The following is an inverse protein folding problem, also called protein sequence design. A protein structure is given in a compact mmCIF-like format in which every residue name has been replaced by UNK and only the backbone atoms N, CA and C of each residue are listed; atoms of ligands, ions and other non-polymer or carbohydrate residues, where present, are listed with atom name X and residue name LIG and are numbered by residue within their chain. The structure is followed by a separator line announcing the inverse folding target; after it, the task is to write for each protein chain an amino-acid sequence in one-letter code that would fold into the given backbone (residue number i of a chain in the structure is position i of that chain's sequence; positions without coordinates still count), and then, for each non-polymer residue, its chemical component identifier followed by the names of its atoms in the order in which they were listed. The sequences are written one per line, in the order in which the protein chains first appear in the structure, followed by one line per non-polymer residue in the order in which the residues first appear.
data_IF_134879194740
#
_entry.id   IF_134879194740
#
_cell.length_a   1.000
_cell.length_b   1.000
_cell.length_c   1.000
_cell.angle_alpha   90.00
_cell.angle_beta   90.00
_cell.angle_gamma   90.00
#
_symmetry.space_group_name_H-M   'P 1'
#
loop_
_entity.id
_entity.type
_entity.pdbx_description
1 polymer ?
#
# COMPACT_ATOMS: atom_id res chain seq x y z
N UNK A 1 35.54 52.74 -13.85
CA UNK A 1 34.67 52.78 -13.56
C UNK A 1 34.00 51.39 -14.00
N UNK A 2 34.22 50.00 -13.03
CA UNK A 2 34.15 48.56 -13.39
C UNK A 2 32.92 47.76 -13.06
N UNK A 3 31.95 48.24 -14.00
CA UNK A 3 30.24 47.46 -13.51
C UNK A 3 30.49 45.78 -14.01
N UNK A 4 30.92 45.14 -12.49
CA UNK A 4 30.92 43.54 -12.19
C UNK A 4 29.33 43.07 -12.41
N UNK A 5 28.74 42.36 -13.26
CA UNK A 5 27.60 41.48 -13.75
C UNK A 5 27.51 40.54 -12.93
N UNK A 6 26.73 40.39 -11.67
CA UNK A 6 26.87 39.36 -10.64
C UNK A 6 25.73 38.66 -11.58
N UNK A 7 26.05 36.48 -12.47
CA UNK A 7 24.94 35.90 -12.33
C UNK A 7 24.95 35.40 -11.53
N UNK A 8 23.64 35.53 -10.69
CA UNK A 8 22.83 34.88 -10.27
C UNK A 8 22.06 33.32 -10.62
N UNK A 9 23.20 32.15 -10.72
CA UNK A 9 23.19 31.21 -11.03
C UNK A 9 21.67 30.31 -10.17
N UNK A 10 20.77 30.35 -10.62
CA UNK A 10 19.74 29.87 -10.39
C UNK A 10 19.83 27.91 -10.07
N UNK A 11 20.13 27.34 -8.86
CA UNK A 11 20.06 25.94 -8.89
C UNK A 11 19.07 25.47 -8.51
N UNK A 12 18.86 24.78 -9.96
CA UNK A 12 17.13 24.03 -9.49
C UNK A 12 17.61 22.51 -9.19
N UNK A 13 17.03 22.37 -7.74
CA UNK A 13 17.15 21.35 -6.44
C UNK A 13 16.05 20.16 -8.15
N UNK A 14 16.43 19.32 -7.93
CA UNK A 14 15.17 18.46 -8.67
C UNK A 14 14.64 18.03 -6.95
N UNK A 15 13.21 18.12 -7.12
CA UNK A 15 12.45 17.71 -6.12
C UNK A 15 12.00 15.98 -6.16
N UNK A 16 12.62 15.60 -5.46
CA UNK A 16 12.60 14.35 -4.94
C UNK A 16 10.66 14.15 -4.57
N UNK A 17 9.89 13.36 -5.66
CA UNK A 17 8.86 13.72 -5.28
C UNK A 17 8.34 13.18 -3.04
N UNK A 18 7.86 14.05 -2.74
CA UNK A 18 7.48 13.35 -1.28
C UNK A 18 6.30 12.36 -1.37
N UNK A 19 6.31 11.20 -0.85
CA UNK A 19 5.20 10.34 -0.89
C UNK A 19 4.07 10.90 -0.68
N UNK A 20 3.00 10.72 -1.54
CA UNK A 20 1.65 11.34 -0.79
C UNK A 20 0.71 10.49 -1.66
N UNK A 21 -0.63 10.17 -1.27
CA UNK A 21 -2.06 9.70 -1.58
C UNK A 21 -2.32 10.44 -2.37
N UNK A 22 -2.92 9.55 -3.81
CA UNK A 22 -3.55 10.45 -4.98
C UNK A 22 -4.64 10.82 -4.58
N UNK A 23 -5.32 10.44 -3.74
CA UNK A 23 -6.47 11.46 -3.04
C UNK A 23 -7.17 11.00 -1.60
N UNK A 24 -7.41 12.13 -0.71
CA UNK A 24 -8.37 11.54 0.33
C UNK A 24 -9.23 12.47 0.63
N UNK A 25 -10.26 11.51 0.96
CA UNK A 25 -11.57 12.70 1.27
C UNK A 25 -11.81 12.76 2.44
N UNK A 26 -12.52 14.07 2.69
CA UNK A 26 -12.81 14.59 3.65
C UNK A 26 -13.33 13.67 4.81
N UNK A 27 -13.91 12.72 4.83
CA UNK A 27 -14.17 11.15 5.71
C UNK A 27 -13.41 10.61 6.67
N UNK A 28 -12.26 10.75 6.11
CA UNK A 28 -10.48 10.10 6.39
C UNK A 28 -10.36 11.28 7.16
N UNK A 29 -9.64 10.77 8.35
CA UNK A 29 -8.85 11.10 9.29
C UNK A 29 -7.28 11.89 9.29
N UNK A 30 -7.27 10.33 9.41
CA UNK A 30 -5.38 9.99 8.64
C UNK A 30 -5.62 8.92 8.17
N UNK A 31 -4.39 9.11 6.52
CA UNK A 31 -3.70 8.15 6.28
C UNK A 31 -2.44 7.82 6.30
N UNK A 32 -2.00 6.68 6.48
CA UNK A 32 -0.90 6.72 6.14
C UNK A 32 -0.46 5.14 5.29
N UNK A 33 1.04 5.37 4.49
CA UNK A 33 0.86 4.22 3.51
C UNK A 33 2.80 3.54 3.62
N UNK A 34 2.70 2.37 3.15
CA UNK A 34 4.21 1.87 2.94
C UNK A 34 4.50 0.67 3.02
N UNK A 35 5.31 0.24 3.53
CA UNK A 35 5.93 -1.18 3.21
C UNK A 35 5.72 -1.39 5.03
N UNK A 36 5.07 -2.89 4.86
CA UNK A 36 5.23 -4.00 6.37
C UNK A 36 5.56 -4.88 6.04
N UNK A 37 6.06 -6.10 7.18
CA UNK A 37 5.99 -7.44 7.05
C UNK A 37 5.04 -7.79 7.77
N UNK A 38 4.08 -8.73 6.92
CA UNK A 38 2.48 -8.82 7.26
C UNK A 38 2.49 -9.41 8.90
N UNK A 39 2.02 -9.52 9.46
CA UNK A 39 1.73 -10.41 10.88
C UNK A 39 0.88 -11.58 10.65
N UNK A 40 1.01 -12.27 11.75
CA UNK A 40 0.51 -13.69 11.43
C UNK A 40 -1.59 -13.00 11.54
N UNK A 41 -2.01 -14.12 10.39
CA UNK A 41 -3.54 -14.08 10.62
C UNK A 41 -3.83 -14.90 11.60
N UNK A 42 -5.10 -14.12 12.44
CA UNK A 42 -5.83 -14.49 13.53
C UNK A 42 -7.11 -15.77 12.80
N UNK A 43 -7.42 -15.22 11.70
CA UNK A 43 -8.48 -15.75 11.18
C UNK A 43 -8.43 -15.26 9.67
N UNK A 44 -9.49 -15.79 9.01
CA UNK A 44 -9.44 -15.04 7.13
C UNK A 44 -11.36 -14.79 7.58
N UNK A 45 -11.65 -14.13 6.44
CA UNK A 45 -12.96 -13.64 5.60
C UNK A 45 -13.27 -14.22 4.41
N UNK A 46 -14.44 -14.34 4.12
CA UNK A 46 -14.83 -14.65 2.44
C UNK A 46 -14.41 -13.11 1.69
N UNK A 47 -14.04 -13.54 1.10
CA UNK A 47 -13.57 -13.05 -0.41
C UNK A 47 -13.25 -12.75 -1.89
N UNK A 48 -14.18 -13.52 -1.98
CA UNK A 48 -14.43 -14.03 -3.85
C UNK A 48 -13.92 -13.10 -4.62
N UNK A 49 -14.05 -12.08 -4.92
CA UNK A 49 -13.52 -11.45 -5.66
C UNK A 49 -12.29 -10.80 -5.73
N UNK A 50 -11.52 -12.15 -5.08
CA UNK A 50 -9.71 -12.01 -4.87
C UNK A 50 -9.30 -13.46 -5.57
N UNK A 51 -8.26 -13.14 -5.82
CA UNK A 51 -7.37 -14.65 -6.28
C UNK A 51 -7.11 -16.12 -5.60
N UNK A 52 -7.24 -15.37 -4.04
CA UNK A 52 -7.51 -16.58 -3.13
C UNK A 52 -8.49 -16.75 -2.57
N UNK A 53 -9.86 -16.28 -2.89
CA UNK A 53 -11.18 -15.92 -2.61
C UNK A 53 -11.46 -15.92 -1.15
N UNK A 54 -10.23 -14.94 -0.36
CA UNK A 54 -10.35 -14.67 1.18
C UNK A 54 -9.32 -14.12 1.39
N UNK A 55 -9.57 -13.07 2.25
CA UNK A 55 -8.86 -12.18 3.10
C UNK A 55 -8.39 -12.60 4.79
N UNK A 56 -6.77 -12.27 4.94
CA UNK A 56 -6.57 -12.70 6.47
C UNK A 56 -7.03 -11.30 7.48
N UNK A 57 -7.45 -11.84 8.56
CA UNK A 57 -7.96 -10.80 9.82
C UNK A 57 -6.46 -11.01 10.54
N UNK A 58 -6.40 -9.97 10.79
CA UNK A 58 -4.98 -9.25 11.44
C UNK A 58 -5.48 -9.06 12.87
N UNK A 59 -4.75 -9.79 14.25
CA UNK A 59 -5.33 -8.93 15.68
C UNK A 59 -4.91 -7.83 15.61
N UNK A 60 -3.27 -7.67 15.51
CA UNK A 60 -3.01 -6.45 16.06
C UNK A 60 -2.74 -5.23 14.43
N UNK A 61 -2.26 -4.19 14.69
CA UNK A 61 -2.16 -3.01 14.00
C UNK A 61 -0.34 -3.46 13.51
N UNK A 62 -0.67 -3.71 12.31
CA UNK A 62 0.91 -3.73 12.04
C UNK A 62 2.44 -2.50 12.03
N UNK A 63 3.20 -2.28 11.96
CA UNK A 63 3.89 -1.10 11.72
C UNK A 63 4.42 -1.44 10.16
N UNK A 64 4.84 0.15 9.82
CA UNK A 64 5.45 0.04 8.41
C UNK A 64 6.73 0.24 8.87
N UNK A 65 7.67 -0.73 8.03
CA UNK A 65 9.22 -1.19 8.11
C UNK A 65 9.57 0.23 6.94
N UNK A 66 8.68 1.03 6.67
CA UNK A 66 9.71 2.38 5.35
C UNK A 66 7.73 2.94 5.21
N UNK A 67 7.72 4.13 5.24
CA UNK A 67 7.18 4.85 4.30
C UNK A 67 7.55 5.65 2.83
N UNK A 68 7.12 4.19 1.86
CA UNK A 68 7.34 4.43 0.67
C UNK A 68 6.27 3.96 -0.49
N UNK A 69 6.34 4.35 -1.45
CA UNK A 69 5.31 4.29 -2.63
C UNK A 69 6.05 3.33 -3.50
N UNK A 70 7.46 2.73 -3.43
CA UNK A 70 8.50 1.80 -4.10
C UNK A 70 8.43 0.61 -3.33
N UNK A 71 8.09 -0.63 -4.07
CA UNK A 71 8.00 -1.52 -3.17
C UNK A 71 9.13 -2.88 -3.56
N UNK A 72 9.62 -3.66 -3.31
CA UNK A 72 10.41 -4.95 -3.64
C UNK A 72 9.05 -5.96 -4.12
N UNK A 73 9.20 -6.62 -4.84
CA UNK A 73 8.48 -8.00 -5.41
C UNK A 73 9.77 -8.99 -4.56
N UNK A 74 9.16 -9.20 -3.03
CA UNK A 74 9.90 -10.51 -2.16
C UNK A 74 8.80 -10.83 -1.67
N UNK A 75 9.21 -12.44 -1.15
CA UNK A 75 7.98 -12.91 -0.50
C UNK A 75 7.90 -12.62 0.86
N UNK A 76 6.60 -12.51 0.85
CA UNK A 76 6.75 -12.10 2.93
C UNK A 76 6.72 -10.51 2.45
N UNK A 77 6.98 -10.15 1.98
CA UNK A 77 6.95 -8.10 1.58
C UNK A 77 5.07 -8.18 1.39
N UNK A 78 4.61 -6.98 2.72
CA UNK A 78 3.59 -6.42 2.33
C UNK A 78 3.46 -5.22 2.11
N UNK A 79 2.60 -4.41 1.82
CA UNK A 79 2.41 -2.97 1.28
C UNK A 79 0.95 -2.56 1.01
N UNK A 80 0.73 -1.39 1.44
CA UNK A 80 -0.54 -0.81 1.92
C UNK A 80 -0.97 0.16 2.56
N UNK A 81 -2.08 0.17 3.01
CA UNK A 81 -2.63 1.85 3.52
C UNK A 81 -3.10 1.09 5.02
N UNK A 82 -2.74 2.15 5.90
CA UNK A 82 -3.67 2.19 7.35
C UNK A 82 -4.25 3.79 6.84
N UNK A 83 -5.76 3.68 7.16
CA UNK A 83 -6.62 4.55 7.34
C UNK A 83 -7.28 4.95 8.64
N UNK A 84 -7.97 5.71 9.15
CA UNK A 84 -9.06 6.21 9.91
C UNK A 84 -9.89 7.17 9.35
N UNK A 85 -10.83 6.81 10.03
CA UNK A 85 -12.04 7.20 9.91
C UNK A 85 -12.69 8.47 10.72
N UNK A 86 -12.54 9.26 10.16
CA UNK A 86 -13.10 10.85 10.83
C UNK A 86 -14.16 10.45 11.84
N UNK A 87 -15.36 9.83 11.68
CA UNK A 87 -16.50 9.21 12.37
C UNK A 87 -16.19 8.64 13.50
N UNK A 88 -16.05 8.97 14.84
CA UNK A 88 -15.74 8.24 16.27
C UNK A 88 -16.34 6.36 15.78
N UNK A 89 -17.25 6.06 15.44
CA UNK A 89 -17.66 4.98 14.83
C UNK A 89 -17.34 4.28 14.06
N UNK A 90 -16.66 4.84 13.03
CA UNK A 90 -16.15 4.28 12.23
C UNK A 90 -16.79 4.13 10.79
N UNK A 91 -16.18 3.87 9.29
CA UNK A 91 -16.94 3.18 7.99
C UNK A 91 -17.31 2.11 7.95
N UNK A 92 -18.47 1.70 8.17
CA UNK A 92 -18.58 0.04 7.17
C UNK A 92 -19.03 0.06 6.04
N UNK A 93 -19.24 -0.82 5.40
CA UNK A 93 -20.00 -1.11 3.99
C UNK A 93 -18.27 -0.65 3.23
N UNK A 94 -17.58 -0.35 3.36
CA UNK A 94 -16.28 0.03 2.43
C UNK A 94 -15.81 -1.35 1.62
N UNK A 95 -15.73 -0.59 0.23
CA UNK A 95 -15.22 -1.75 -0.77
C UNK A 95 -13.56 -1.54 -1.20
N UNK A 96 -12.69 -2.35 -0.56
CA UNK A 96 -11.16 -2.28 -1.14
C UNK A 96 -11.24 -2.44 -2.36
N UNK A 97 -10.97 -1.76 -3.56
CA UNK A 97 -10.07 -2.24 -5.04
C UNK A 97 -8.65 -2.44 -4.79
N UNK A 98 -8.46 -3.21 -5.22
CA UNK A 98 -6.74 -2.96 -6.03
C UNK A 98 -6.80 -3.46 -7.18
N UNK A 99 -5.87 -2.68 -8.02
CA UNK A 99 -5.86 -3.04 -9.24
C UNK A 99 -4.30 -3.14 -9.16
N UNK A 100 -3.50 -4.08 -10.24
CA UNK A 100 -2.28 -4.60 -10.16
C UNK A 100 -1.95 -5.35 -11.92
N UNK A 101 -0.74 -5.30 -11.85
CA UNK A 101 -0.28 -5.62 -13.31
C UNK A 101 -1.12 -7.24 -13.17
N UNK A 102 -1.08 -8.06 -14.72
CA UNK A 102 -2.26 -9.37 -14.50
C UNK A 102 -1.33 -10.04 -14.13
N UNK A 103 -2.49 -10.88 -13.25
CA UNK A 103 -1.57 -12.08 -12.55
C UNK A 103 -2.77 -13.43 -12.46
N UNK A 104 -1.97 -14.49 -12.13
CA UNK A 104 -2.85 -15.48 -12.06
C UNK A 104 -2.94 -16.32 -13.42
N UNK A 105 -3.46 -17.55 -13.53
CA UNK A 105 -3.52 -18.34 -14.94
C UNK A 105 -4.94 -17.38 -15.61
N UNK A 106 -5.37 -16.36 -15.37
CA UNK A 106 -6.89 -15.34 -16.47
C UNK A 106 -6.31 -14.21 -16.30
N UNK A 107 -5.07 -13.81 -15.95
CA UNK A 107 -4.27 -12.96 -16.19
C UNK A 107 -5.51 -11.21 -14.98
N UNK A 108 -5.67 -11.74 -14.52
CA UNK A 108 -6.62 -10.66 -13.32
C UNK A 108 -5.76 -9.40 -12.98
N UNK A 109 -6.46 -8.53 -12.78
CA UNK A 109 -5.54 -7.14 -12.83
C UNK A 109 -6.27 -6.25 -11.37
N UNK A 110 -7.52 -6.80 -11.11
CA UNK A 110 -8.28 -6.31 -10.17
C UNK A 110 -8.94 -7.30 -9.24
N UNK A 111 -8.70 -6.90 -8.06
CA UNK A 111 -9.28 -7.80 -7.00
C UNK A 111 -9.83 -6.90 -5.35
N UNK A 112 -11.19 -7.25 -5.11
CA UNK A 112 -11.96 -6.47 -4.10
C UNK A 112 -12.52 -7.33 -3.11
N UNK A 113 -12.59 -6.38 -1.94
CA UNK A 113 -13.41 -6.78 -0.98
C UNK A 113 -13.92 -5.80 -0.04
N UNK A 114 -14.81 -6.39 0.93
CA UNK A 114 -15.89 -5.38 1.75
C UNK A 114 -15.21 -5.57 2.99
N UNK A 115 -14.64 -4.30 3.66
CA UNK A 115 -14.74 -4.43 4.86
C UNK A 115 -15.42 -3.04 5.80
N UNK A 116 -15.00 -2.45 6.66
CA UNK A 116 -14.42 -1.29 7.42
C UNK A 116 -13.78 -0.56 8.18
N UNK A 117 -13.65 1.15 7.87
CA UNK A 117 -12.40 1.78 8.47
C UNK A 117 -12.70 2.21 10.07
N UNK A 118 -12.06 2.24 11.10
CA UNK A 118 -12.10 2.35 12.15
C UNK A 118 -11.84 3.82 12.55
N UNK A 119 -12.82 4.17 13.53
CA UNK A 119 -12.83 5.68 13.85
C UNK A 119 -11.55 6.11 14.85
N UNK A 120 -11.46 4.89 15.54
CA UNK A 120 -10.64 4.97 16.98
C UNK A 120 -9.57 4.21 16.82
N UNK A 121 -8.65 4.30 17.43
CA UNK A 121 -7.33 3.48 17.76
C UNK A 121 -6.07 4.16 16.48
N UNK A 122 -5.77 3.23 16.16
CA UNK A 122 -4.71 3.20 14.30
C UNK A 122 -5.17 3.40 13.70
N UNK A 123 -6.71 2.91 13.54
CA UNK A 123 -7.61 3.31 12.40
C UNK A 123 -7.41 1.45 11.69
N UNK A 124 -7.65 1.08 10.25
CA UNK A 124 -7.79 -0.34 9.65
C UNK A 124 -6.58 0.14 8.89
N UNK A 125 -6.36 -1.64 8.70
CA UNK A 125 -5.28 -1.71 7.44
C UNK A 125 -5.92 -2.21 6.32
N UNK A 126 -5.41 -1.65 5.01
CA UNK A 126 -5.73 -2.84 4.10
C UNK A 126 -4.45 -2.76 3.20
N UNK A 127 -3.90 -3.74 2.84
CA UNK A 127 -2.75 -4.43 2.64
C UNK A 127 -2.74 -5.61 1.39
N UNK A 128 -1.54 -5.78 0.73
CA UNK A 128 -1.24 -6.91 -0.15
C UNK A 128 0.12 -7.41 0.41
N UNK A 129 -0.26 -8.85 0.59
CA UNK A 129 1.28 -9.23 1.45
C UNK A 129 1.76 -10.68 -0.36
N UNK A 130 3.02 -10.63 -0.82
CA UNK A 130 3.37 -11.53 -1.79
C UNK A 130 3.60 -12.60 -1.31
N UNK A 131 3.01 -13.82 -1.10
CA UNK A 131 2.97 -14.61 -0.60
C UNK A 131 2.70 -15.92 -1.46
N UNK A 132 2.69 -15.94 -2.76
CA UNK A 132 2.89 -16.35 -3.98
C UNK A 132 3.21 -16.23 -5.36
N UNK A 133 4.16 -17.35 -5.99
CA UNK A 133 5.00 -16.22 -7.32
C UNK A 133 4.00 -15.79 -8.03
N UNK A 134 3.05 -16.33 -8.37
CA UNK A 134 2.32 -15.39 -9.45
C UNK A 134 1.74 -14.11 -9.03
N UNK A 135 2.28 -13.74 -7.70
CA UNK A 135 1.70 -12.32 -6.81
C UNK A 135 3.17 -11.23 -7.32
N UNK A 136 4.06 -11.73 -7.64
CA UNK A 136 5.54 -10.84 -7.96
C UNK A 136 4.99 -10.43 -9.00
N UNK A 137 3.95 -9.43 -9.27
CA UNK A 137 4.16 -8.59 -10.38
C UNK A 137 4.78 -7.26 -9.99
N UNK A 138 5.57 -7.08 -11.12
CA UNK A 138 6.64 -5.29 -11.07
C UNK A 138 5.48 -4.30 -11.85
N UNK A 139 5.71 -2.91 -11.78
CA UNK A 139 4.28 -2.48 -12.05
C UNK A 139 3.74 -1.54 -11.09
N UNK A 140 2.91 -0.86 -12.16
CA UNK A 140 2.12 -0.23 -10.91
C UNK A 140 0.99 -0.80 -10.36
N UNK A 141 0.44 -0.45 -9.11
CA UNK A 141 -0.37 -0.91 -8.12
C UNK A 141 -1.16 0.29 -7.72
N UNK A 142 -2.23 0.38 -7.30
CA UNK A 142 -3.20 1.15 -6.21
C UNK A 142 -4.08 0.55 -5.84
N UNK A 143 -4.52 1.17 -4.45
CA UNK A 143 -5.08 0.51 -3.21
C UNK A 143 -5.99 1.82 -3.61
N UNK A 144 -8.02 1.57 -3.82
CA UNK A 144 -8.61 2.25 -3.40
C UNK A 144 -9.87 2.14 -2.67
N UNK A 145 -9.93 2.47 -1.59
CA UNK A 145 -11.33 2.56 -1.37
C UNK A 145 -12.43 3.29 -1.13
N UNK A 146 -13.62 2.67 -1.49
CA UNK A 146 -15.22 3.50 -1.84
C UNK A 146 -16.00 2.86 -0.67
N UNK A 147 -16.74 4.21 -0.63
CA UNK A 147 -17.95 3.75 0.01
C UNK A 147 -19.34 4.21 -0.67
N UNK A 148 -20.50 3.53 -0.99
CA UNK A 148 -21.56 4.31 -1.59
C UNK A 148 -21.21 4.71 -3.24
N UNK A 149 -20.33 3.83 -3.53
CA UNK A 149 -19.26 4.52 -4.92
C UNK A 149 -19.13 5.09 -5.25
N UNK A 150 -18.56 5.94 -3.71
CA UNK A 150 -17.32 7.16 -3.97
C UNK A 150 -16.15 6.83 -3.22
N UNK A 151 -15.05 7.46 -3.30
CA UNK A 151 -13.54 7.34 -3.32
C UNK A 151 -13.60 7.82 -2.24
N UNK A 152 -13.04 7.44 -0.83
CA UNK A 152 -12.57 7.70 0.50
C UNK A 152 -11.06 8.06 0.28
N UNK A 153 -10.47 7.17 -0.23
CA UNK A 153 -8.77 7.07 -0.39
C UNK A 153 -8.62 6.59 -1.47
N UNK A 154 -7.46 6.82 -2.68
CA UNK A 154 -6.51 6.30 -3.29
C UNK A 154 -4.97 6.60 -3.12
N UNK A 155 -4.31 5.42 -3.08
CA UNK A 155 -2.78 5.22 -3.23
C UNK A 155 -1.99 4.48 -4.24
N UNK A 156 -1.37 5.11 -4.80
CA UNK A 156 -0.89 4.11 -6.11
C UNK A 156 0.97 3.62 -5.44
N UNK A 157 1.20 2.94 -6.11
CA UNK A 157 3.05 2.36 -5.60
C UNK A 157 3.15 1.73 -7.28
N UNK A 158 4.90 1.72 -6.92
CA UNK A 158 5.22 0.79 -8.00
C UNK A 158 6.09 -0.13 -7.19
N UNK A 159 5.51 -1.04 -7.71
CA UNK A 159 6.67 -2.50 -7.43
C UNK A 159 7.45 -2.84 -8.41
N UNK A 160 8.38 -3.23 -7.70
CA UNK A 160 10.13 -3.03 -8.38
C UNK A 160 10.82 -4.41 -8.06
N UNK A 161 11.49 -4.70 -9.16
CA UNK A 161 12.62 -6.18 -8.53
C UNK A 161 13.35 -5.60 -7.81
N UNK A 162 13.21 -6.82 -6.89
CA UNK A 162 13.77 -6.76 -5.32
C UNK A 162 15.46 -6.05 -5.48
N UNK A 163 16.54 -6.40 -6.40
CA UNK A 163 17.94 -5.64 -6.53
C UNK A 163 18.08 -4.32 -6.34
N UNK A 164 16.52 -3.62 -6.80
CA UNK A 164 16.10 -2.22 -6.72
C UNK A 164 16.49 -1.66 -5.43
N UNK A 165 15.68 -2.57 -4.25
CA UNK A 165 15.73 -2.47 -2.64
C UNK A 165 16.24 -3.23 -1.84
N UNK A 166 17.39 -3.73 -2.54
CA UNK A 166 17.74 -5.20 -1.44
C UNK A 166 17.83 -5.03 -0.09
N UNK A 167 17.85 -4.00 0.73
CA UNK A 167 17.64 -4.00 2.07
C UNK A 167 16.08 -4.62 2.32
N UNK A 168 14.94 -3.46 2.21
CA UNK A 168 13.77 -3.60 2.04
C UNK A 168 12.95 -5.27 1.35
N UNK A 169 13.58 -5.49 0.61
CA UNK A 169 13.49 -6.90 -0.26
C UNK A 169 13.76 -8.06 1.34
N UNK A 170 14.90 -7.94 2.06
CA UNK A 170 15.46 -8.88 2.88
C UNK A 170 14.87 -8.63 4.11
N UNK A 171 14.27 -7.23 4.61
CA UNK A 171 14.12 -7.16 6.09
C UNK A 171 12.89 -7.87 6.82
N UNK A 172 11.65 -8.77 5.65
CA UNK A 172 10.83 -9.34 6.24
C UNK A 172 11.17 -10.85 6.41
N UNK A 173 12.46 -11.12 6.44
CA UNK A 173 12.89 -12.47 6.53
C UNK A 173 12.88 -13.81 6.00
N UNK A 174 11.91 -13.65 5.18
CA UNK A 174 11.55 -14.81 3.85
C UNK A 174 12.95 -15.73 3.79
N UNK A 175 14.30 -14.85 3.10
CA UNK A 175 15.25 -15.54 2.84
C UNK A 175 15.48 -16.46 3.80
N UNK A 176 15.46 -16.73 5.01
CA UNK A 176 15.54 -17.60 6.18
C UNK A 176 14.73 -18.78 6.25
N UNK A 177 13.25 -18.78 5.27
CA UNK A 177 12.53 -19.50 5.58
C UNK A 177 12.56 -20.79 4.18
N UNK A 178 13.39 -20.46 3.47
CA UNK A 178 13.84 -21.47 2.49
C UNK A 178 15.39 -22.34 2.60
N UNK A 179 16.09 -22.19 3.97
CA UNK A 179 17.09 -22.57 4.07
C UNK A 179 17.04 -23.49 4.93
#
# INVERSE_FOLDING_TARGET
MKHWLAIFSLITLPFAGQAAPDMVSSEIAAIEFGILCAPEAVSTSPAPNTLAGITHVIGDSPQFVANSQIVPAAFGVGFGVRSRARRAEGLDNVTIVITHPPMGDNGTTVQSYTTGIGGGGDGSFSFYQFDYAYELQTGPWSFTALRNGKPLYAVSFEVVAPETLPELAGVCGYVDLLS
#
